data_IF_635293794549
#
_entry.id   IF_635293794549
#
_cell.length_a   1.000
_cell.length_b   1.000
_cell.length_c   1.000
_cell.angle_alpha   90.00
_cell.angle_beta   90.00
_cell.angle_gamma   90.00
#
_symmetry.space_group_name_H-M   'P 1'
#
loop_
_entity.id
_entity.type
_entity.pdbx_description
1 polymer ?
#
# COMPACT_ATOMS: atom_id res chain seq x y z
N UNK A 1 -8.19 -32.85 -29.06
CA UNK A 1 -7.63 -31.55 -28.47
C UNK A 1 -8.63 -30.79 -27.58
N UNK A 2 -9.61 -30.75 -28.26
CA UNK A 2 -10.95 -29.98 -26.88
C UNK A 2 -11.13 -30.25 -25.83
N UNK A 3 -10.63 -32.06 -25.15
CA UNK A 3 -10.78 -31.79 -23.46
C UNK A 3 -9.61 -31.36 -22.90
N UNK A 4 -8.16 -31.25 -23.71
CA UNK A 4 -7.04 -30.29 -22.70
C UNK A 4 -7.39 -29.18 -22.68
N UNK A 5 -7.84 -28.26 -23.34
CA UNK A 5 -8.30 -27.39 -23.66
C UNK A 5 -9.26 -26.62 -22.60
N UNK A 6 -10.64 -27.31 -22.78
CA UNK A 6 -10.97 -27.43 -21.37
C UNK A 6 -10.63 -27.52 -20.03
N UNK A 7 -9.57 -28.93 -19.86
CA UNK A 7 -9.17 -29.05 -18.62
C UNK A 7 -8.18 -27.65 -18.31
N UNK A 8 -7.17 -26.85 -19.05
CA UNK A 8 -6.78 -25.74 -19.17
C UNK A 8 -7.62 -24.58 -18.93
N UNK A 9 -9.10 -24.39 -19.18
CA UNK A 9 -9.66 -23.41 -18.98
C UNK A 9 -10.25 -23.33 -17.39
N UNK A 10 -11.28 -24.63 -16.91
CA UNK A 10 -11.51 -24.92 -15.76
C UNK A 10 -10.12 -24.61 -14.64
N UNK A 11 -8.85 -25.10 -15.03
CA UNK A 11 -8.13 -25.46 -13.61
C UNK A 11 -7.50 -23.40 -13.43
N UNK A 12 -7.71 -22.92 -14.88
CA UNK A 12 -7.46 -21.36 -14.85
C UNK A 12 -8.84 -20.44 -13.85
N UNK A 13 -10.03 -21.31 -14.28
CA UNK A 13 -10.89 -20.42 -13.38
C UNK A 13 -11.00 -20.69 -11.72
N UNK A 14 -10.89 -21.86 -11.60
CA UNK A 14 -10.22 -22.39 -10.21
C UNK A 14 -9.22 -21.29 -9.44
N UNK A 15 -8.22 -20.84 -10.83
CA UNK A 15 -7.06 -20.15 -9.87
C UNK A 15 -7.75 -19.06 -9.38
N UNK A 16 -8.36 -17.84 -10.44
CA UNK A 16 -8.99 -16.75 -10.24
C UNK A 16 -9.94 -16.49 -9.12
N UNK A 17 -10.44 -17.45 -9.12
CA UNK A 17 -11.26 -17.94 -7.46
C UNK A 17 -10.65 -17.51 -6.53
N UNK A 18 -9.67 -18.61 -6.33
CA UNK A 18 -8.75 -18.73 -5.23
C UNK A 18 -7.63 -17.24 -4.94
N UNK A 19 -7.52 -16.69 -5.83
CA UNK A 19 -6.94 -15.68 -6.08
C UNK A 19 -7.83 -14.52 -5.50
N UNK A 20 -9.22 -13.84 -5.83
CA UNK A 20 -10.09 -13.33 -5.47
C UNK A 20 -10.33 -13.43 -3.75
N UNK A 21 -10.11 -14.77 -3.28
CA UNK A 21 -10.91 -15.07 -2.22
C UNK A 21 -9.21 -14.29 -1.44
N UNK A 22 -8.06 -14.65 -1.82
CA UNK A 22 -7.01 -14.42 -1.40
C UNK A 22 -6.86 -12.76 -1.13
N UNK A 23 -6.72 -11.70 -2.33
CA UNK A 23 -7.07 -10.61 -2.31
C UNK A 23 -8.25 -10.22 -1.43
N UNK A 24 -9.10 -10.55 -1.47
CA UNK A 24 -10.36 -10.58 -0.38
C UNK A 24 -10.01 -10.56 1.02
N UNK A 25 -9.19 -11.83 1.31
CA UNK A 25 -8.76 -11.33 3.24
C UNK A 25 -7.23 -10.64 3.20
N UNK A 26 -6.85 -10.90 2.24
CA UNK A 26 -5.39 -10.01 2.45
C UNK A 26 -5.34 -8.72 2.70
N UNK A 27 -6.44 -8.23 1.68
CA UNK A 27 -6.45 -6.53 1.53
C UNK A 27 -6.74 -6.02 3.13
N UNK A 28 -7.46 -6.37 3.67
CA UNK A 28 -8.39 -6.17 4.95
C UNK A 28 -7.44 -6.02 6.06
N UNK A 29 -6.62 -7.44 5.89
CA UNK A 29 -6.15 -7.52 6.92
C UNK A 29 -4.47 -6.44 6.72
N UNK A 30 -3.92 -6.12 5.45
CA UNK A 30 -2.83 -5.69 5.68
C UNK A 30 -3.28 -4.15 6.20
N UNK A 31 -4.22 -3.53 6.30
CA UNK A 31 -5.00 -1.83 6.09
C UNK A 31 -5.25 -2.26 7.65
N UNK A 32 -5.57 -3.07 8.61
CA UNK A 32 -5.61 -3.49 10.08
C UNK A 32 -4.22 -3.24 10.47
N UNK A 33 -3.17 -3.61 9.60
CA UNK A 33 -1.72 -3.81 10.58
C UNK A 33 -1.87 -2.25 9.81
N UNK A 34 -1.36 -2.00 9.47
CA UNK A 34 -0.89 -0.28 9.11
C UNK A 34 -1.79 0.05 9.61
N UNK A 35 -2.59 0.55 10.03
CA UNK A 35 -3.99 1.11 11.02
C UNK A 35 -3.08 1.19 12.57
N UNK A 36 -3.18 -0.17 12.97
CA UNK A 36 -2.87 -0.44 14.20
C UNK A 36 -1.24 0.15 14.22
N UNK A 37 -0.41 -0.46 13.44
CA UNK A 37 1.41 -0.09 13.60
C UNK A 37 1.31 1.26 13.22
N UNK A 38 0.62 1.56 12.94
CA UNK A 38 1.05 3.62 12.26
C UNK A 38 0.68 4.57 13.16
N UNK A 39 -1.29 3.83 13.88
CA UNK A 39 -1.51 4.96 14.69
C UNK A 39 -1.70 4.77 15.95
N UNK A 40 -1.03 3.53 16.64
CA UNK A 40 -0.98 3.57 17.82
C UNK A 40 0.21 3.41 18.42
N UNK A 41 0.96 3.08 17.64
CA UNK A 41 2.68 2.08 18.36
C UNK A 41 3.34 3.18 17.26
N UNK A 42 3.56 3.41 16.20
CA UNK A 42 4.23 4.61 15.38
C UNK A 42 4.27 6.25 15.57
N UNK A 43 3.17 6.58 15.58
CA UNK A 43 2.28 8.08 15.53
C UNK A 43 2.88 8.66 17.25
N UNK A 44 2.25 8.05 18.15
CA UNK A 44 2.38 8.68 19.41
C UNK A 44 3.77 8.84 19.98
N UNK A 45 5.04 8.28 19.18
CA UNK A 45 6.30 8.17 19.47
C UNK A 45 7.11 9.51 18.62
N UNK A 46 6.47 10.06 17.92
CA UNK A 46 6.96 10.69 16.63
C UNK A 46 6.50 11.87 17.09
N UNK A 47 7.20 13.28 17.74
CA UNK A 47 6.84 14.57 18.26
C UNK A 47 7.32 15.62 16.52
N UNK A 48 6.61 15.31 15.30
CA UNK A 48 7.18 16.56 14.50
C UNK A 48 7.94 17.67 14.66
N UNK A 49 6.89 18.21 15.48
CA UNK A 49 7.76 19.84 16.27
C UNK A 49 9.05 19.67 16.62
N UNK A 50 9.12 18.35 17.40
CA UNK A 50 10.38 18.38 18.61
C UNK A 50 11.32 16.76 18.39
N UNK A 51 12.52 16.62 17.47
CA UNK A 51 13.32 15.61 17.23
C UNK A 51 13.88 15.06 18.54
N UNK A 52 14.57 16.05 19.40
CA UNK A 52 14.95 15.58 20.49
C UNK A 52 14.07 14.91 21.64
N UNK A 53 12.61 15.01 21.48
CA UNK A 53 11.27 14.55 22.22
C UNK A 53 11.05 13.00 21.53
N UNK A 54 11.27 12.85 20.57
CA UNK A 54 10.58 11.74 19.50
C UNK A 54 12.43 10.66 19.67
N UNK A 55 13.72 11.56 19.78
CA UNK A 55 14.80 10.54 20.13
C UNK A 55 14.27 9.71 21.41
N UNK A 56 14.04 10.68 22.41
CA UNK A 56 14.05 10.20 23.58
C UNK A 56 12.46 9.35 24.10
N UNK A 57 11.42 9.45 23.33
CA UNK A 57 10.54 8.50 23.35
C UNK A 57 11.02 7.25 22.88
N UNK A 58 11.55 7.33 21.46
CA UNK A 58 12.17 6.05 20.50
C UNK A 58 13.19 5.27 21.51
N UNK A 59 13.73 5.60 22.22
CA UNK A 59 15.34 5.28 22.91
C UNK A 59 14.09 4.52 24.57
N UNK A 60 13.18 5.01 24.82
CA UNK A 60 12.28 4.90 26.01
C UNK A 60 11.32 3.84 25.49
N UNK A 61 11.14 3.47 25.06
CA UNK A 61 10.06 2.40 24.08
C UNK A 61 10.94 1.89 22.56
N UNK A 62 12.06 1.39 22.67
CA UNK A 62 12.78 0.72 21.49
C UNK A 62 12.25 -0.42 21.13
N UNK A 63 11.30 -1.17 22.23
CA UNK A 63 10.87 -2.36 21.99
C UNK A 63 9.56 -1.96 21.06
N UNK A 64 8.78 -1.30 21.59
CA UNK A 64 7.69 -0.83 20.83
C UNK A 64 7.65 -0.43 19.31
N UNK A 65 8.89 0.38 18.96
CA UNK A 65 9.27 0.72 18.38
C UNK A 65 9.60 0.02 17.11
N UNK A 66 10.38 -0.85 17.61
CA UNK A 66 11.11 -2.46 17.11
C UNK A 66 9.48 -3.24 16.42
N UNK A 67 8.88 -2.97 17.28
CA UNK A 67 7.00 -4.01 16.91
C UNK A 67 6.45 -3.27 15.54
N UNK A 68 6.65 -1.75 15.58
CA UNK A 68 6.18 -0.98 14.64
C UNK A 68 6.58 -1.08 13.56
N UNK A 69 8.34 -1.20 13.56
CA UNK A 69 9.27 -1.37 12.08
C UNK A 69 8.62 -3.08 11.77
N UNK A 70 8.44 -4.02 12.50
CA UNK A 70 7.79 -5.29 12.10
C UNK A 70 6.82 -5.31 11.67
N UNK A 71 5.82 -4.48 11.69
CA UNK A 71 4.59 -4.38 11.47
C UNK A 71 4.47 -3.79 10.03
N UNK A 72 5.42 -2.57 9.52
CA UNK A 72 5.49 -2.29 8.43
C UNK A 72 6.21 -3.28 7.40
N UNK A 73 7.04 -3.95 7.65
CA UNK A 73 7.46 -5.03 6.79
C UNK A 73 6.37 -6.13 6.78
N UNK A 74 5.54 -6.51 7.54
CA UNK A 74 4.46 -7.71 7.54
C UNK A 74 3.69 -7.04 6.70
N UNK A 75 2.99 -5.43 6.66
CA UNK A 75 2.23 -5.24 5.85
C UNK A 75 2.89 -4.88 4.42
N UNK A 76 4.44 -4.97 3.77
CA UNK A 76 5.02 -4.65 2.97
C UNK A 76 4.57 -6.28 1.89
N UNK A 77 4.38 -7.74 2.86
CA UNK A 77 4.53 -9.12 2.75
C UNK A 77 3.17 -8.77 2.34
N UNK A 78 2.19 -8.57 3.23
CA UNK A 78 0.78 -8.74 2.70
C UNK A 78 0.28 -7.96 1.12
N UNK A 79 0.90 -7.07 0.67
CA UNK A 79 0.93 -6.09 -0.64
C UNK A 79 1.14 -7.16 -1.39
N UNK A 80 2.36 -7.45 -1.22
CA UNK A 80 3.09 -8.67 -2.48
C UNK A 80 1.87 -9.73 -2.15
N UNK A 81 1.52 -10.23 -1.82
CA UNK A 81 0.38 -11.13 -1.75
C UNK A 81 -0.82 -10.94 -2.49
N UNK A 82 -1.32 -9.46 -2.34
CA UNK A 82 -1.96 -9.03 -2.72
C UNK A 82 -2.09 -8.79 -3.89
N UNK A 83 -0.83 -8.09 -4.28
CA UNK A 83 -0.23 -7.64 -6.32
C UNK A 83 -0.24 -9.19 -6.89
N UNK A 84 0.11 -10.41 -6.11
CA UNK A 84 -0.14 -11.84 -6.79
C UNK A 84 -1.30 -12.35 -7.36
N UNK A 85 -2.52 -11.97 -5.98
CA UNK A 85 -3.73 -12.47 -5.82
C UNK A 85 -4.03 -11.37 -7.40
N UNK A 86 -4.40 -9.71 -7.15
CA UNK A 86 -5.17 -9.21 -8.17
C UNK A 86 -4.15 -9.21 -10.19
N UNK A 87 -2.77 -9.15 -10.32
CA UNK A 87 -2.35 -9.94 -11.27
C UNK A 87 -3.16 -11.33 -11.74
N UNK A 88 -3.01 -12.45 -10.65
CA UNK A 88 -3.74 -13.61 -11.03
C UNK A 88 -5.27 -13.55 -11.94
N UNK A 89 -5.64 -12.13 -11.37
CA UNK A 89 -6.72 -12.27 -11.43
C UNK A 89 -7.49 -11.47 -12.64
N UNK A 90 -5.97 -10.58 -13.12
CA UNK A 90 -7.01 -9.55 -14.46
C UNK A 90 -5.47 -9.98 -15.74
N UNK A 91 -4.77 -10.42 -14.75
CA UNK A 91 -3.57 -11.17 -16.17
C UNK A 91 -4.53 -11.64 -17.75
N UNK A 92 -5.82 -12.33 -17.21
CA UNK A 92 -6.37 -13.12 -18.78
C UNK A 92 -7.11 -11.49 -19.34
N UNK A 93 -7.59 -10.52 -19.13
CA UNK A 93 -8.09 -9.22 -18.98
C UNK A 93 -7.48 -8.39 -20.01
N UNK A 94 -6.29 -8.25 -19.41
CA UNK A 94 -5.45 -7.38 -20.01
C UNK A 94 -3.80 -7.55 -19.65
N UNK A 95 -2.99 -8.39 -19.95
CA UNK A 95 -1.89 -9.04 -19.50
C UNK A 95 -0.78 -7.34 -19.29
N UNK A 96 -0.55 -7.12 -20.16
CA UNK A 96 0.45 -5.76 -20.08
C UNK A 96 -0.19 -4.75 -18.99
N UNK A 97 -1.58 -4.34 -19.31
CA UNK A 97 -1.78 -3.21 -17.84
C UNK A 97 -2.11 -4.37 -16.49
N UNK A 98 -2.01 -5.77 -17.03
CA UNK A 98 -2.13 -6.29 -15.05
C UNK A 98 -1.10 -6.28 -14.61
N UNK A 99 0.63 -6.41 -15.44
CA UNK A 99 1.89 -6.05 -15.16
C UNK A 99 2.14 -5.07 -15.03
N UNK A 100 2.04 -3.74 -15.47
CA UNK A 100 1.94 -2.17 -14.74
C UNK A 100 1.47 -1.75 -13.85
N UNK A 101 0.27 -2.48 -13.12
CA UNK A 101 -0.39 -2.47 -12.45
C UNK A 101 0.83 -3.16 -11.12
N UNK A 102 1.36 -4.50 -11.46
CA UNK A 102 2.06 -5.12 -10.15
C UNK A 102 3.01 -4.72 -10.31
N UNK A 103 3.53 -3.98 -10.94
CA UNK A 103 4.66 -3.04 -11.03
C UNK A 103 4.74 -1.65 -10.12
N UNK A 104 3.48 -0.86 -10.42
CA UNK A 104 3.06 -0.23 -9.93
C UNK A 104 3.05 -0.28 -8.05
N UNK A 105 2.18 -1.34 -7.51
CA UNK A 105 1.88 -1.96 -6.18
C UNK A 105 3.76 -2.48 -6.10
N UNK A 106 4.21 -3.34 -6.69
CA UNK A 106 5.72 -3.53 -6.59
C UNK A 106 6.10 -2.58 -5.31
N UNK A 107 6.51 -0.99 -6.17
CA UNK A 107 6.72 -0.08 -6.08
C UNK A 107 6.39 0.83 -4.66
N UNK A 108 5.33 0.53 -4.46
CA UNK A 108 4.37 0.55 -3.14
C UNK A 108 4.61 -0.26 -1.98
N UNK A 109 4.84 -1.41 -2.10
CA UNK A 109 5.79 -2.25 -1.45
C UNK A 109 6.97 -2.05 -0.48
N UNK A 110 7.96 -1.61 -1.85
CA UNK A 110 8.80 -1.15 -2.02
C UNK A 110 9.28 -0.30 -0.92
N UNK A 111 8.62 1.34 -0.82
CA UNK A 111 8.64 2.50 -0.30
C UNK A 111 8.49 1.94 0.78
N UNK A 112 7.18 1.01 1.57
CA UNK A 112 7.03 0.75 3.04
C UNK A 112 8.36 0.26 3.55
N UNK A 113 9.09 -0.79 2.79
CA UNK A 113 10.62 -1.41 3.04
C UNK A 113 11.39 -0.13 3.69
N UNK A 114 11.86 0.98 2.53
CA UNK A 114 12.41 2.30 2.73
C UNK A 114 12.03 2.09 4.29
N UNK A 115 10.74 3.16 4.60
CA UNK A 115 10.27 3.45 5.87
C UNK A 115 10.80 2.85 6.98
N UNK A 116 10.55 1.21 6.47
CA UNK A 116 11.08 0.76 8.24
C UNK A 116 12.60 0.42 8.10
N UNK A 117 13.38 0.50 7.08
CA UNK A 117 15.25 0.54 6.51
C UNK A 117 15.19 1.74 7.68
N UNK A 118 14.72 3.45 6.74
CA UNK A 118 15.17 4.55 7.70
C UNK A 118 14.33 4.09 9.39
N UNK A 119 13.65 3.57 9.97
CA UNK A 119 13.03 3.62 11.36
C UNK A 119 14.33 2.55 11.77
N UNK A 120 14.68 1.42 11.03
CA UNK A 120 16.17 1.13 11.86
C UNK A 120 17.30 2.12 11.49
N UNK A 121 17.43 2.76 11.12
CA UNK A 121 18.62 3.86 10.74
C UNK A 121 18.59 4.56 12.31
N UNK A 122 17.60 5.05 12.51
CA UNK A 122 16.98 5.81 13.59
C UNK A 122 17.58 5.08 14.89
N UNK A 123 17.40 3.94 14.68
CA UNK A 123 17.50 3.27 15.94
C UNK A 123 19.07 2.87 16.66
N UNK A 124 19.98 2.86 15.17
CA UNK A 124 21.03 2.66 15.30
C UNK A 124 21.94 3.58 15.56
N UNK A 125 21.14 4.71 15.36
CA UNK A 125 21.81 6.30 15.48
C UNK A 125 21.92 6.54 16.86
N UNK A 126 20.61 5.96 17.62
CA UNK A 126 20.35 6.72 18.74
C UNK A 126 21.17 5.66 19.81
N UNK A 127 22.19 4.26 19.40
CA UNK A 127 22.27 3.37 20.21
C UNK A 127 23.55 3.13 19.85
N UNK A 128 24.11 3.37 19.02
CA UNK A 128 25.52 3.62 18.79
C UNK A 128 26.55 4.26 19.67
N UNK A 129 27.00 4.72 20.69
CA UNK A 129 27.71 5.10 21.44
C UNK A 129 28.62 5.96 20.75
N UNK A 130 28.97 5.15 19.90
CA UNK A 130 30.40 5.87 18.71
C UNK A 130 29.92 7.10 18.34
N UNK A 131 29.14 6.20 17.72
CA UNK A 131 28.74 7.39 16.63
C UNK A 131 28.04 8.71 17.52
N UNK A 132 27.27 8.33 18.62
CA UNK A 132 26.33 10.02 19.03
C UNK A 132 27.32 10.58 19.72
N UNK A 133 28.74 10.51 20.24
CA UNK A 133 30.05 11.22 20.62
C UNK A 133 30.15 11.77 19.44
N UNK A 134 30.27 11.31 18.22
CA UNK A 134 30.86 12.07 17.68
C UNK A 134 30.14 13.12 16.85
N UNK A 135 29.07 13.54 16.50
CA UNK A 135 28.15 14.63 16.71
C UNK A 135 27.76 15.57 17.69
N UNK A 136 27.20 16.57 17.85
CA UNK A 136 26.58 17.09 18.59
C UNK A 136 25.45 16.87 18.58
N UNK A 137 24.47 17.20 19.45
CA UNK A 137 23.15 16.47 20.00
C UNK A 137 21.98 16.88 18.96
N UNK A 138 22.76 18.51 18.28
CA UNK A 138 21.63 18.92 17.18
C UNK A 138 21.97 18.34 15.61
N UNK A 139 23.31 17.87 15.50
CA UNK A 139 23.19 16.91 14.51
C UNK A 139 22.67 15.50 14.48
N UNK A 140 22.59 15.43 15.10
CA UNK A 140 22.18 13.76 15.73
C UNK A 140 20.25 14.20 15.64
N UNK A 141 19.64 15.36 16.30
CA UNK A 141 18.18 15.10 16.05
C UNK A 141 17.78 15.50 14.60
N UNK A 142 18.77 16.70 13.97
CA UNK A 142 19.03 16.04 12.52
C UNK A 142 18.74 15.06 11.60
N UNK A 143 19.51 14.13 12.07
CA UNK A 143 19.48 13.34 11.35
C UNK A 143 17.80 12.39 11.69
N UNK A 144 17.37 12.20 13.07
CA UNK A 144 16.75 11.36 13.14
C UNK A 144 15.27 12.49 12.48
N UNK A 145 15.36 13.41 12.84
CA UNK A 145 14.11 14.52 11.75
C UNK A 145 14.35 13.81 10.18
N UNK A 146 15.62 13.95 9.46
CA UNK A 146 15.60 13.59 8.35
C UNK A 146 14.96 11.65 7.51
N UNK A 147 15.37 11.22 8.66
CA UNK A 147 14.94 9.68 8.40
C UNK A 147 13.19 9.46 8.96
N UNK A 148 12.56 10.05 9.75
CA UNK A 148 11.32 9.92 10.74
C UNK A 148 10.37 10.91 10.23
N UNK A 149 10.32 11.81 9.66
CA UNK A 149 9.42 13.24 9.55
C UNK A 149 9.23 13.57 8.12
N UNK A 150 10.54 12.46 6.89
CA UNK A 150 10.43 13.24 5.83
C UNK A 150 9.12 11.95 5.01
N UNK A 151 8.01 12.46 4.59
CA UNK A 151 7.41 11.75 4.14
C UNK A 151 7.17 11.84 2.77
N UNK A 152 7.88 11.92 1.98
CA UNK A 152 8.11 12.15 0.61
C UNK A 152 8.17 10.20 -0.17
N UNK A 153 9.32 9.20 1.06
CA UNK A 153 9.15 7.90 0.40
C UNK A 153 7.30 7.90 0.58
N UNK A 154 6.76 7.96 1.27
CA UNK A 154 5.51 7.72 1.61
C UNK A 154 4.39 8.07 0.35
N UNK A 155 4.72 9.41 -0.24
CA UNK A 155 4.09 9.66 -1.13
C UNK A 155 4.34 9.47 -2.03
N UNK A 156 5.85 9.34 -2.51
CA UNK A 156 5.69 8.04 -4.05
C UNK A 156 5.04 7.13 -4.13
N UNK A 157 5.61 6.07 -2.95
CA UNK A 157 4.27 4.83 -2.93
C UNK A 157 2.71 5.06 -3.20
N UNK A 158 2.43 6.40 -2.55
CA UNK A 158 1.04 6.23 -2.43
C UNK A 158 0.58 6.80 -3.97
N UNK A 159 1.41 7.04 -4.84
CA UNK A 159 1.07 8.03 -6.04
C UNK A 159 1.20 6.73 -7.23
N UNK A 160 2.01 5.67 -6.64
CA UNK A 160 2.49 4.67 -7.35
C UNK A 160 1.36 3.63 -7.05
N UNK A 161 0.90 3.64 -5.77
CA UNK A 161 -0.21 2.59 -5.54
C UNK A 161 -1.71 3.16 -6.07
N UNK A 162 -2.00 4.80 -6.15
CA UNK A 162 -3.18 4.80 -6.78
C UNK A 162 -3.36 4.72 -8.07
N UNK A 163 -2.04 4.91 -9.05
CA UNK A 163 -1.67 4.90 -10.60
C UNK A 163 -2.31 3.10 -11.01
N UNK A 164 -1.71 2.28 -10.00
CA UNK A 164 -1.78 0.51 -10.10
C UNK A 164 -3.70 0.25 -9.82
N UNK A 165 -4.45 1.05 -8.62
CA UNK A 165 -5.20 1.09 -8.58
C UNK A 165 -6.28 1.46 -9.63
N UNK A 166 -5.96 2.78 -10.26
CA UNK A 166 -6.66 2.85 -11.59
C UNK A 166 -6.49 2.46 -12.68
N UNK A 167 -5.67 1.61 -12.99
CA UNK A 167 -5.09 0.97 -14.03
C UNK A 167 -6.05 -0.48 -13.69
N UNK A 168 -6.35 -0.85 -12.31
CA UNK A 168 -6.82 -2.35 -12.08
C UNK A 168 -8.43 -1.88 -11.71
N UNK A 169 -8.85 -0.74 -11.63
CA UNK A 169 -10.47 -0.40 -11.47
C UNK A 169 -10.86 -0.55 -13.00
N UNK A 170 -9.95 -0.05 -13.97
CA UNK A 170 -10.13 -0.10 -15.61
C UNK A 170 -10.18 -1.48 -16.12
N UNK A 171 -9.56 -2.49 -15.55
CA UNK A 171 -9.51 -3.42 -15.99
C UNK A 171 -10.76 -4.48 -15.39
N UNK A 172 -11.28 -3.96 -13.89
CA UNK A 172 -12.24 -4.65 -13.53
C UNK A 172 -13.68 -4.13 -13.99
N UNK A 173 -13.52 -2.85 -14.37
CA UNK A 173 -14.67 -2.31 -15.06
C UNK A 173 -14.93 -2.98 -16.48
N UNK A 174 -13.66 -3.44 -17.56
CA UNK A 174 -13.77 -3.72 -18.52
C UNK A 174 -14.38 -5.24 -18.36
N UNK A 175 -13.40 -5.87 -17.35
CA UNK A 175 -14.18 -7.36 -16.84
C UNK A 175 -15.38 -7.65 -16.44
N UNK A 176 -16.27 -7.08 -15.78
CA UNK A 176 -17.57 -6.97 -15.21
C UNK A 176 -17.03 -7.88 -14.24
N UNK A 177 -15.84 -7.49 -13.46
CA UNK A 177 -15.85 -9.32 -12.11
C UNK A 177 -16.42 -8.65 -10.90
N UNK A 178 -16.69 -7.14 -11.02
CA UNK A 178 -16.91 -6.71 -9.69
C UNK A 178 -18.12 -5.67 -10.00
N UNK A 179 -19.35 -4.94 -9.93
CA UNK A 179 -20.56 -4.21 -10.07
C UNK A 179 -19.43 -2.59 -10.87
N UNK A 180 -20.63 -2.24 -11.97
CA UNK A 180 -19.66 -1.17 -12.89
C UNK A 180 -19.55 -0.08 -11.50
N UNK A 181 -20.72 0.21 -10.61
CA UNK A 181 -20.48 1.44 -10.25
C UNK A 181 -19.21 1.52 -9.04
N UNK A 182 -18.79 0.44 -8.64
CA UNK A 182 -17.81 0.28 -7.72
C UNK A 182 -16.37 0.52 -8.89
N UNK A 183 -16.27 0.24 -10.10
CA UNK A 183 -15.45 -0.05 -10.66
C UNK A 183 -14.83 1.10 -11.36
N UNK A 184 -16.29 2.45 -11.11
CA UNK A 184 -16.13 3.72 -11.83
C UNK A 184 -15.59 4.49 -10.46
N UNK A 185 -16.43 4.00 -8.97
CA UNK A 185 -15.98 4.84 -7.96
C UNK A 185 -14.58 4.40 -7.79
N UNK A 186 -14.14 2.97 -7.84
CA UNK A 186 -12.29 2.87 -8.06
C UNK A 186 -11.41 3.98 -8.80
N UNK A 187 -12.53 4.25 -10.23
CA UNK A 187 -11.24 4.95 -11.28
C UNK A 187 -10.77 6.09 -10.80
N UNK A 188 -12.17 6.85 -10.41
CA UNK A 188 -12.72 8.55 -9.85
C UNK A 188 -11.58 8.47 -8.68
N UNK A 189 -11.84 7.59 -8.10
CA UNK A 189 -10.86 7.72 -6.36
C UNK A 189 -9.54 7.59 -6.63
N UNK A 190 -8.61 6.67 -7.18
CA UNK A 190 -7.69 6.79 -7.03
C UNK A 190 -7.06 7.22 -8.35
N UNK A 191 -7.70 8.13 -9.30
CA UNK A 191 -7.59 9.16 -10.33
C UNK A 191 -7.00 10.46 -9.39
N UNK A 192 -8.11 10.66 -8.99
CA UNK A 192 -8.58 11.90 -7.61
C UNK A 192 -7.12 12.10 -6.43
N UNK A 193 -6.52 10.45 -6.49
CA UNK A 193 -5.59 10.51 -4.93
C UNK A 193 -4.43 10.26 -6.09
N UNK A 194 -4.39 9.96 -6.86
CA UNK A 194 -2.66 10.39 -7.67
C UNK A 194 -2.81 12.19 -8.21
N UNK A 195 -3.72 12.54 -8.77
CA UNK A 195 -3.80 14.42 -9.34
C UNK A 195 -3.24 14.80 -7.86
N UNK A 196 -3.79 14.87 -6.64
CA UNK A 196 -4.20 15.29 -5.65
C UNK A 196 -1.69 15.08 -5.11
N UNK A 197 -1.62 13.34 -5.01
CA UNK A 197 -0.33 13.57 -4.85
C UNK A 197 0.89 14.08 -5.74
N UNK A 198 0.45 14.26 -7.38
CA UNK A 198 0.89 14.99 -7.87
C UNK A 198 1.17 16.51 -7.56
N UNK A 199 0.15 17.26 -7.12
CA UNK A 199 0.00 18.46 -6.98
C UNK A 199 1.01 18.89 -5.53
N UNK A 200 0.84 17.78 -4.73
CA UNK A 200 1.47 18.07 -3.83
C UNK A 200 3.49 18.04 -3.75
N UNK A 201 3.65 17.40 -4.72
CA UNK A 201 5.04 17.47 -4.91
C UNK A 201 5.25 19.13 -5.69
N UNK A 202 4.45 19.43 -6.57
CA UNK A 202 4.51 20.24 -7.00
C UNK A 202 4.68 21.91 -6.59
N UNK A 203 3.73 21.37 -5.56
CA UNK A 203 3.17 22.52 -4.28
C UNK A 203 3.14 22.06 -2.88
N UNK A 204 4.08 22.13 -2.57
CA UNK A 204 4.35 21.11 -1.21
C UNK A 204 3.87 21.74 0.05
N UNK A 205 3.41 23.37 -0.39
CA UNK A 205 2.23 23.95 1.06
C UNK A 205 1.47 23.84 0.78
N UNK A 206 0.83 22.93 -0.22
CA UNK A 206 -1.19 22.19 -0.17
C UNK A 206 -0.86 20.91 0.61
N UNK A 207 0.18 20.10 0.75
CA UNK A 207 0.73 19.02 1.82
C UNK A 207 0.18 19.76 3.56
N UNK A 208 0.32 21.05 3.39
CA UNK A 208 -0.02 21.14 5.01
C UNK A 208 -1.30 22.21 5.07
N UNK A 209 -1.87 21.83 4.15
CA UNK A 209 -3.24 22.36 4.36
C UNK A 209 -4.17 21.24 4.20
N UNK A 210 -4.13 20.30 3.20
CA UNK A 210 -5.00 19.29 2.48
C UNK A 210 -5.04 18.88 3.36
N UNK A 211 -5.82 17.85 4.20
CA UNK A 211 -5.19 16.55 5.25
C UNK A 211 -5.23 15.32 4.42
N UNK A 212 -4.67 13.91 4.55
CA UNK A 212 -4.72 12.91 3.66
C UNK A 212 -5.93 12.12 3.65
N UNK A 213 -6.32 12.04 4.83
CA UNK A 213 -8.17 12.12 4.68
C UNK A 213 -9.01 12.40 3.56
N UNK A 214 -9.35 13.40 3.52
CA UNK A 214 -9.98 13.96 2.10
C UNK A 214 -9.46 13.35 0.74
N UNK A 215 -8.04 12.89 0.27
CA UNK A 215 -8.16 12.38 -0.78
C UNK A 215 -7.37 10.70 -0.62
N UNK A 216 -7.16 10.48 0.22
CA UNK A 216 -7.04 8.82 -0.20
C UNK A 216 -7.76 8.41 0.64
N UNK A 217 -8.84 8.73 1.64
CA UNK A 217 -9.88 7.79 1.76
C UNK A 217 -11.16 7.25 0.70
N UNK A 218 -11.49 7.98 0.19
CA UNK A 218 -12.22 7.34 -0.90
C UNK A 218 -11.54 6.26 -1.58
N UNK A 219 -10.22 5.82 -2.32
CA UNK A 219 -9.42 4.79 -2.47
C UNK A 219 -9.40 3.43 -1.83
N UNK A 220 -9.56 3.93 -0.38
CA UNK A 220 -9.18 3.19 0.65
C UNK A 220 -10.71 2.54 0.53
N UNK A 221 -11.90 3.03 0.26
CA UNK A 221 -13.20 3.18 0.36
C UNK A 221 -13.44 1.70 -0.30
N UNK A 222 -12.86 2.10 -1.63
CA UNK A 222 -12.97 1.25 -2.88
C UNK A 222 -12.40 0.58 -2.84
N UNK A 223 -11.30 0.06 -2.36
CA UNK A 223 -10.25 -1.50 -2.01
C UNK A 223 -11.14 -2.50 -1.21
N UNK A 224 -11.84 -2.02 0.25
CA UNK A 224 -12.34 -2.46 1.30
C UNK A 224 -13.65 -3.03 0.62
N UNK A 225 -14.43 -2.14 -0.22
CA UNK A 225 -15.35 -2.71 -1.12
C UNK A 225 -15.56 -3.81 -2.06
N UNK A 226 -14.58 -3.42 -3.08
CA UNK A 226 -13.51 -4.54 -3.85
C UNK A 226 -13.13 -5.61 -2.64
N UNK A 227 -12.69 -5.77 -1.68
CA UNK A 227 -11.93 -7.26 -1.12
C UNK A 227 -13.40 -7.23 -0.25
N UNK A 228 -14.17 -6.97 -0.14
CA UNK A 228 -15.10 -7.56 0.82
C UNK A 228 -16.06 -8.21 -0.74
N UNK A 229 -16.24 -7.32 -1.68
CA UNK A 229 -17.13 -8.36 -3.07
C UNK A 229 -16.34 -9.36 -3.08
N UNK A 230 -15.27 -9.40 -3.60
CA UNK A 230 -13.80 -10.47 -3.59
C UNK A 230 -14.01 -11.68 -2.87
N UNK A 231 -14.56 -11.26 -1.43
CA UNK A 231 -15.01 -12.53 -0.15
C UNK A 231 -16.33 -13.30 -1.05
N UNK A 232 -17.04 -12.34 -0.43
CA UNK A 232 -18.89 -12.92 -0.95
C UNK A 232 -19.41 -13.28 -1.93
N UNK A 233 -18.80 -12.61 -3.30
CA UNK A 233 -19.56 -13.12 -4.80
C UNK A 233 -18.37 -13.69 -5.41
N UNK A 234 -17.06 -13.33 -4.75
CA UNK A 234 -16.26 -14.09 -6.01
C UNK A 234 -16.12 -12.78 -7.57
N UNK A 235 -15.06 -13.71 -8.22
CA UNK A 235 -15.21 -13.02 -9.71
C UNK A 235 -16.64 -13.69 -10.26
N UNK A 236 -17.27 -12.99 -10.94
CA UNK A 236 -18.37 -13.35 -12.15
C UNK A 236 -17.71 -14.15 -13.45
N UNK A 237 -16.98 -15.28 -13.66
CA UNK A 237 -16.66 -15.67 -15.08
C UNK A 237 -17.69 -15.44 -15.94
N UNK A 238 -17.26 -15.12 -16.81
CA UNK A 238 -18.43 -15.10 -17.93
C UNK A 238 -18.19 -15.65 -18.92
N UNK A 239 -19.39 -16.74 -18.75
CA UNK A 239 -19.75 -17.91 -19.36
C UNK A 239 -19.50 -17.37 -21.11
N UNK A 240 -19.01 -18.43 -21.49
CA UNK A 240 -19.06 -17.93 -23.25
C UNK A 240 -19.99 -17.45 -23.94
N UNK A 241 -20.42 -16.26 -24.31
CA UNK A 241 -21.79 -16.60 -25.10
C UNK A 241 -21.91 -17.53 -26.15
N UNK A 242 -23.15 -18.93 -26.03
CA UNK A 242 -23.15 -19.57 -26.99
C UNK A 242 -23.58 -18.83 -28.55
N UNK A 243 -22.38 -19.53 -29.03
CA UNK A 243 -22.55 -19.24 -30.66
C UNK A 243 -23.69 -19.61 -31.83
#
# INVERSE_FOLDING_TARGET
MVSKMNNIQSSGEISQHKAAKIAGIIFPISIIILMVVNLTVVAPLIIKSNPSETARNISSHEFLFRIGIAGNILYSVCEVVFLIALYTILKNVNHSFAIFAAICFMINSFSWLLIAINQFTVIRLLNDIGFSHSFRPEGLFAMVRLHLIGEDIYYIGLLFWALGCTVISCLLLKSRYIPKSLSVFGIISSAWCAGCTFIFYIFPNYANVINLWWFDSPMVLFELAMSIWFLIKGIKTQQPEPA
#
